data_IF_633352170777
#
_entry.id   IF_633352170777
#
_cell.length_a   1.000
_cell.length_b   1.000
_cell.length_c   1.000
_cell.angle_alpha   90.00
_cell.angle_beta   90.00
_cell.angle_gamma   90.00
#
_symmetry.space_group_name_H-M   'P 1'
#
loop_
_entity.id
_entity.type
_entity.pdbx_description
1 polymer ?
#
# COMPACT_ATOMS: atom_id res chain seq x y z
N UNK A 1 -26.61 14.51 2.33
CA UNK A 1 -26.60 12.90 2.85
C UNK A 1 -25.42 12.47 1.59
N UNK A 2 -24.38 11.70 2.41
CA UNK A 2 -23.12 11.40 1.39
C UNK A 2 -23.52 10.72 0.32
N UNK A 3 -23.57 10.64 -0.96
CA UNK A 3 -23.83 9.29 -1.70
C UNK A 3 -23.34 8.27 -1.89
N UNK A 4 -23.77 6.94 -1.91
CA UNK A 4 -23.81 5.65 -2.40
C UNK A 4 -22.76 6.02 -3.49
N UNK A 5 -21.65 5.38 -2.89
CA UNK A 5 -19.76 5.27 -3.60
C UNK A 5 -19.60 4.01 -3.82
N UNK A 6 -19.54 3.43 -4.95
CA UNK A 6 -18.69 2.14 -5.06
C UNK A 6 -17.39 2.81 -5.78
N UNK A 7 -16.43 1.54 -5.94
CA UNK A 7 -15.13 1.62 -6.16
C UNK A 7 -15.02 0.56 -6.97
N UNK A 8 -13.52 0.39 -7.96
CA UNK A 8 -13.33 -0.72 -8.93
C UNK A 8 -11.94 -1.09 -7.72
N UNK A 9 -11.62 -2.35 -7.67
CA UNK A 9 -10.38 -2.57 -7.05
C UNK A 9 -9.41 -3.63 -8.53
N UNK A 10 -7.99 -2.93 -8.32
CA UNK A 10 -7.32 -3.63 -9.16
C UNK A 10 -6.11 -4.49 -8.34
N UNK A 11 -5.68 -5.43 -8.59
CA UNK A 11 -4.50 -6.02 -8.15
C UNK A 11 -3.24 -5.63 -9.15
N UNK A 12 -2.25 -5.01 -8.65
CA UNK A 12 -0.71 -4.73 -9.72
C UNK A 12 0.43 -5.13 -8.65
N UNK A 13 1.20 -5.66 -9.60
CA UNK A 13 2.53 -5.57 -8.80
C UNK A 13 3.04 -4.58 -7.97
N UNK A 14 3.29 -3.45 -9.20
CA UNK A 14 3.16 -2.02 -8.56
C UNK A 14 2.49 -0.81 -8.25
N UNK A 15 2.21 0.14 -7.28
CA UNK A 15 1.47 1.33 -7.36
C UNK A 15 1.90 2.42 -8.42
N UNK A 16 0.33 2.54 -9.40
CA UNK A 16 1.15 3.45 -10.46
C UNK A 16 1.05 4.82 -9.80
N UNK A 17 1.65 5.79 -10.61
CA UNK A 17 2.45 6.62 -10.04
C UNK A 17 0.90 7.87 -10.42
N UNK A 18 0.41 7.40 -11.39
CA UNK A 18 -1.00 8.28 -11.39
C UNK A 18 -2.49 7.44 -10.98
N UNK A 19 -2.69 7.95 -9.61
CA UNK A 19 -4.16 6.88 -9.06
C UNK A 19 -4.93 7.68 -9.37
N UNK A 20 -6.23 6.98 -10.29
CA UNK A 20 -7.39 7.20 -10.77
C UNK A 20 -8.08 7.52 -9.55
N UNK A 21 -9.57 7.97 -10.05
CA UNK A 21 -10.54 8.42 -9.00
C UNK A 21 -11.42 7.06 -8.85
N UNK A 22 -11.85 7.04 -7.90
CA UNK A 22 -12.84 5.72 -7.54
C UNK A 22 -12.14 4.21 -7.62
N UNK A 23 -10.91 4.41 -7.97
CA UNK A 23 -10.10 2.61 -8.10
C UNK A 23 -9.49 2.94 -7.01
N UNK A 24 -9.41 1.29 -6.56
CA UNK A 24 -8.21 1.15 -5.15
C UNK A 24 -7.29 0.00 -6.15
N UNK A 25 -6.25 0.69 -5.91
CA UNK A 25 -4.96 -0.16 -6.58
C UNK A 25 -3.85 -1.26 -5.10
N UNK A 26 -3.69 -2.20 -5.28
CA UNK A 26 -3.66 -3.23 -4.64
C UNK A 26 -2.09 -4.01 -4.96
N UNK A 27 -1.13 -3.84 -4.57
CA UNK A 27 0.30 -4.88 -4.61
C UNK A 27 -0.24 -5.47 -2.73
N UNK A 28 -0.31 -7.01 -2.85
CA UNK A 28 -0.10 -8.01 -2.42
C UNK A 28 1.28 -8.23 -2.51
N UNK A 29 2.38 -8.31 -3.24
CA UNK A 29 3.54 -8.02 -3.18
C UNK A 29 4.73 -6.77 -2.32
N UNK A 30 3.90 -5.88 -2.10
CA UNK A 30 4.38 -4.85 -1.46
C UNK A 30 3.82 -5.09 -0.12
N UNK A 31 2.54 -5.82 -0.07
CA UNK A 31 1.73 -5.43 1.46
C UNK A 31 0.97 -3.96 1.60
N UNK A 32 0.31 -3.38 0.61
CA UNK A 32 0.16 -1.93 0.47
C UNK A 32 -1.05 -2.08 -0.42
N UNK A 33 -2.56 -1.11 0.10
CA UNK A 33 -3.48 -0.48 -1.06
C UNK A 33 -3.04 0.76 -1.22
N UNK A 34 -3.57 2.02 -2.54
CA UNK A 34 -3.80 2.72 -2.39
C UNK A 34 -4.85 3.30 -3.34
N UNK A 35 -5.05 4.76 -3.22
CA UNK A 35 -6.24 5.14 -3.92
C UNK A 35 -6.53 6.88 -3.78
N UNK A 36 -6.94 7.27 -4.76
CA UNK A 36 -7.27 8.94 -4.40
C UNK A 36 -8.38 8.82 -3.28
N UNK A 37 -8.31 9.90 -2.77
CA UNK A 37 -9.33 10.30 -1.55
C UNK A 37 -10.83 10.23 -2.01
N UNK A 38 -11.60 9.33 -1.62
CA UNK A 38 -12.84 8.87 -1.89
C UNK A 38 -14.23 10.24 -1.40
N UNK A 39 -13.30 11.34 -0.93
CA UNK A 39 -14.42 11.96 -0.88
C UNK A 39 -14.19 13.38 -2.06
N UNK A 40 -12.79 13.24 -2.93
CA UNK A 40 -13.23 13.51 -4.26
C UNK A 40 -12.11 15.17 -4.14
N UNK A 41 -11.22 15.08 -3.11
CA UNK A 41 -10.14 16.30 -2.98
C UNK A 41 -8.98 15.77 -3.53
N UNK A 42 -8.87 14.31 -4.35
CA UNK A 42 -8.10 13.99 -5.00
C UNK A 42 -6.52 14.00 -4.48
N UNK A 43 -6.75 14.13 -2.89
CA UNK A 43 -5.27 13.63 -2.34
C UNK A 43 -4.98 11.91 -2.09
N UNK A 44 -3.94 11.67 -2.26
CA UNK A 44 -3.45 10.37 -2.45
C UNK A 44 -3.79 9.78 -0.78
N UNK A 45 -4.47 8.16 -1.00
CA UNK A 45 -4.16 7.29 0.48
C UNK A 45 -3.48 6.65 -0.13
N UNK A 46 -3.00 6.03 1.40
CA UNK A 46 -1.71 4.68 1.47
C UNK A 46 -2.43 3.80 2.33
N UNK A 47 -3.07 2.62 2.08
CA UNK A 47 -3.26 1.89 3.51
C UNK A 47 -2.18 0.30 3.20
N UNK A 48 -0.99 0.62 4.03
CA UNK A 48 -0.24 -0.73 4.61
C UNK A 48 -1.14 -1.51 4.99
N UNK A 49 -1.05 -2.99 4.27
CA UNK A 49 -1.81 -4.18 4.72
C UNK A 49 -0.88 -5.03 5.45
N UNK A 50 -0.98 -4.88 6.58
CA UNK A 50 -0.40 -5.87 7.87
C UNK A 50 -1.37 -6.06 9.19
N UNK A 51 -0.48 -7.34 9.69
CA UNK A 51 -1.52 -7.60 11.27
C UNK A 51 -1.64 -6.54 12.22
N UNK A 52 -0.81 -5.75 12.31
CA UNK A 52 -1.21 -4.09 13.10
C UNK A 52 -1.44 -3.16 12.62
N UNK A 53 -1.74 -2.86 10.77
CA UNK A 53 -2.25 -1.77 10.01
C UNK A 53 -3.60 -2.47 9.61
N UNK A 54 -3.76 -1.71 8.21
CA UNK A 54 -4.97 -2.51 7.81
C UNK A 54 -5.27 -3.83 7.06
N UNK A 55 -6.83 -4.19 7.46
CA UNK A 55 -6.36 -5.87 6.89
C UNK A 55 -7.83 -5.53 6.06
N UNK A 56 -6.69 -6.53 4.60
CA UNK A 56 -7.71 -6.52 3.38
C UNK A 56 -8.21 -7.95 3.02
N UNK A 57 -9.48 -8.21 3.09
CA UNK A 57 -10.24 -9.07 2.38
C UNK A 57 -10.61 -9.29 1.22
N UNK A 58 -10.70 -9.91 0.26
CA UNK A 58 -11.00 -10.55 -1.28
C UNK A 58 -11.67 -11.75 -1.60
N UNK A 59 -13.12 -11.88 -1.45
CA UNK A 59 -13.79 -12.78 -1.54
C UNK A 59 -13.71 -13.49 -2.73
N UNK A 60 -13.01 -12.95 -3.95
CA UNK A 60 -12.82 -13.41 -5.70
C UNK A 60 -13.98 -12.74 -6.82
N UNK A 61 -15.02 -11.31 -6.18
CA UNK A 61 -15.85 -10.74 -6.28
C UNK A 61 -15.30 -9.11 -5.85
N UNK A 62 -15.37 -9.02 -4.25
CA UNK A 62 -14.84 -7.64 -3.95
C UNK A 62 -13.76 -7.57 -2.83
N UNK A 63 -13.11 -6.52 -2.71
CA UNK A 63 -12.14 -6.05 -1.56
C UNK A 63 -13.33 -5.86 -0.68
N UNK A 64 -12.84 -6.04 0.72
CA UNK A 64 -13.19 -5.07 2.02
C UNK A 64 -11.50 -4.67 2.66
N UNK A 65 -11.78 -3.38 3.08
CA UNK A 65 -10.53 -2.89 4.07
C UNK A 65 -11.43 -2.66 5.39
N UNK A 66 -10.07 -2.96 6.63
CA UNK A 66 -10.52 -2.62 7.81
C UNK A 66 -9.29 -2.37 8.36
N UNK A 67 -8.99 -1.97 9.59
CA UNK A 67 -10.46 -0.70 9.98
C UNK A 67 -10.79 0.60 9.18
N UNK A 68 -11.76 1.25 9.63
CA UNK A 68 -11.66 2.56 8.47
C UNK A 68 -10.19 3.46 8.41
N UNK A 69 -10.68 3.91 7.14
CA UNK A 69 -9.60 5.07 6.68
C UNK A 69 -10.34 6.59 7.15
N UNK A 70 -9.43 6.75 8.07
CA UNK A 70 -9.70 8.53 8.69
C UNK A 70 -8.34 8.89 8.06
N UNK A 71 -8.93 10.39 7.72
CA UNK A 71 -7.96 11.22 6.48
C UNK A 71 -7.77 12.50 7.46
N UNK A 72 -7.44 12.21 9.07
CA UNK A 72 -7.37 13.43 9.77
C UNK A 72 -6.29 14.49 9.40
N UNK A 73 -5.43 13.99 8.78
CA UNK A 73 -3.98 14.79 8.27
C UNK A 73 -4.13 15.43 7.45
N UNK A 74 -5.45 14.99 6.46
CA UNK A 74 -5.97 15.70 5.29
C UNK A 74 -6.96 16.47 5.36
N UNK A 75 -6.98 18.14 4.92
CA UNK A 75 -7.78 19.53 4.91
C UNK A 75 -9.01 18.74 4.84
N UNK A 76 -9.60 17.49 3.97
CA UNK A 76 -10.75 16.73 3.99
C UNK A 76 -11.42 16.24 5.46
N UNK A 77 -10.16 15.98 6.04
CA UNK A 77 -10.72 14.95 7.14
C UNK A 77 -12.06 13.79 7.21
N UNK A 78 -12.31 13.43 5.76
CA UNK A 78 -12.97 12.24 5.80
C UNK A 78 -12.68 10.95 6.62
N UNK A 79 -13.57 10.19 6.65
CA UNK A 79 -13.74 9.16 7.68
C UNK A 79 -14.87 7.94 6.24
N UNK A 80 -13.98 7.07 6.35
CA UNK A 80 -15.41 5.85 5.30
C UNK A 80 -14.67 4.67 5.59
N UNK A 81 -15.21 3.56 5.32
CA UNK A 81 -15.17 1.84 5.57
C UNK A 81 -15.13 1.48 4.09
N UNK A 82 -14.52 1.03 3.17
CA UNK A 82 -14.80 0.31 1.95
C UNK A 82 -14.67 -1.16 2.76
N UNK A 83 -16.14 -1.56 2.21
CA UNK A 83 -16.94 -2.94 2.38
C UNK A 83 -17.63 -3.65 1.04
N UNK A 84 -16.65 -4.16 0.39
CA UNK A 84 -17.17 -4.98 -0.97
C UNK A 84 -17.43 -4.02 -1.37
N UNK A 85 -16.30 -3.45 -2.07
CA UNK A 85 -16.16 -2.35 -3.39
C UNK A 85 -17.33 -1.25 -3.22
N UNK A 86 -17.93 -1.08 -1.49
CA UNK A 86 -18.80 -0.33 -1.66
C UNK A 86 -17.89 1.07 -0.48
N UNK A 87 -18.19 2.29 -0.62
CA UNK A 87 -17.75 3.48 0.31
C UNK A 87 -19.15 3.56 1.72
N UNK A 88 -18.79 3.21 2.15
CA UNK A 88 -19.65 3.57 3.59
C UNK A 88 -18.90 4.54 4.66
N UNK A 89 -19.41 5.48 4.60
CA UNK A 89 -19.34 6.68 4.77
C UNK A 89 -19.29 6.70 6.39
N UNK A 90 -18.28 7.16 7.06
CA UNK A 90 -18.68 7.07 8.56
C UNK A 90 -18.50 8.36 9.12
N UNK A 91 -18.89 8.51 10.54
CA UNK A 91 -19.17 10.36 11.33
C UNK A 91 -17.81 10.53 11.56
N UNK A 92 -17.83 11.99 11.70
CA UNK A 92 -16.26 12.45 12.03
C UNK A 92 -16.31 11.82 13.29
N UNK A 93 -15.43 11.98 13.78
CA UNK A 93 -14.30 11.40 15.35
C UNK A 93 -13.86 12.62 15.94
N UNK A 94 -14.25 12.97 17.48
CA UNK A 94 -13.75 13.94 18.14
C UNK A 94 -11.91 14.11 17.93
N UNK A 95 -11.20 14.83 18.34
CA UNK A 95 -9.69 14.99 18.63
C UNK A 95 -9.62 13.98 19.34
N UNK A 96 -10.53 13.54 20.55
CA UNK A 96 -9.69 13.02 21.80
C UNK A 96 -9.63 11.20 21.31
N UNK A 97 -11.10 11.60 20.01
CA UNK A 97 -11.49 9.66 19.70
C UNK A 97 -9.98 9.79 18.66
N UNK A 98 -9.61 10.80 17.96
CA UNK A 98 -8.45 10.34 16.81
C UNK A 98 -7.33 9.81 17.49
N UNK A 99 -7.03 10.41 18.68
CA UNK A 99 -5.62 10.62 18.91
C UNK A 99 -5.47 9.11 20.26
N UNK A 100 -6.98 8.71 20.81
CA UNK A 100 -6.92 7.31 21.20
C UNK A 100 -6.65 6.34 20.27
N UNK A 101 -7.11 6.93 18.80
CA UNK A 101 -6.76 5.47 17.78
C UNK A 101 -5.63 5.55 17.58
N UNK A 102 -4.77 6.92 17.48
CA UNK A 102 -3.05 6.47 16.98
C UNK A 102 -2.75 6.05 18.13
N UNK A 103 -2.66 6.21 19.53
CA UNK A 103 -2.14 6.03 20.53
C UNK A 103 -2.38 4.15 20.60
N UNK A 104 -3.20 3.32 20.04
CA UNK A 104 -3.53 2.00 20.26
C UNK A 104 -2.79 1.64 19.25
N UNK A 105 -2.47 2.39 17.98
CA UNK A 105 -2.02 2.31 16.85
C UNK A 105 -0.41 1.85 16.76
N UNK A 106 0.16 3.31 17.70
CA UNK A 106 1.22 3.19 18.14
C UNK A 106 1.46 1.85 19.22
N UNK A 107 0.70 1.16 20.07
CA UNK A 107 1.29 0.49 20.60
C UNK A 107 1.42 -0.92 19.95
N UNK A 108 0.51 -0.98 19.26
CA UNK A 108 -0.03 -1.92 18.21
C UNK A 108 1.10 -2.53 17.47
N UNK A 109 1.84 -1.76 16.50
CA UNK A 109 3.21 -1.78 16.13
C UNK A 109 4.27 -1.77 16.96
N UNK A 110 4.54 -1.52 18.17
CA UNK A 110 5.51 -1.36 19.24
C UNK A 110 5.58 -2.83 20.04
N UNK A 111 4.71 -3.44 19.77
CA UNK A 111 4.54 -4.77 20.59
C UNK A 111 4.54 -6.18 19.26
N UNK A 112 4.58 -5.51 18.59
CA UNK A 112 4.51 -6.80 16.73
C UNK A 112 5.74 -6.60 16.17
N UNK A 113 6.51 -5.66 16.28
CA UNK A 113 8.08 -5.32 16.18
C UNK A 113 9.04 -5.37 17.47
N UNK A 114 8.80 -5.74 18.17
CA UNK A 114 10.09 -6.41 19.52
C UNK A 114 10.58 -4.65 19.44
N UNK A 115 10.34 -3.82 20.19
CA UNK A 115 10.30 -2.35 20.47
C UNK A 115 11.25 -1.12 19.85
N UNK A 116 11.23 -1.56 18.23
CA UNK A 116 11.90 -0.66 17.05
C UNK A 116 10.86 0.19 15.79
N UNK A 117 9.62 1.00 16.35
CA UNK A 117 9.06 1.09 15.19
C UNK A 117 9.75 2.14 14.60
N UNK A 118 9.83 1.41 13.59
CA UNK A 118 10.48 1.63 11.67
C UNK A 118 8.94 3.49 11.72
N UNK A 119 9.74 4.03 11.89
CA UNK A 119 9.26 5.62 12.29
C UNK A 119 10.66 6.12 11.26
N UNK A 120 11.04 5.51 10.38
CA UNK A 120 11.83 6.59 9.53
C UNK A 120 10.51 7.00 8.68
N UNK A 121 10.92 8.30 8.75
CA UNK A 121 9.32 8.90 7.63
C UNK A 121 10.39 8.35 6.33
N UNK A 122 9.65 7.82 5.30
CA UNK A 122 10.20 7.98 4.24
C UNK A 122 9.69 9.57 3.44
N UNK A 123 10.62 9.96 4.00
CA UNK A 123 11.14 11.24 3.21
C UNK A 123 11.32 10.76 1.71
N UNK A 124 9.84 10.99 0.90
CA UNK A 124 9.42 11.06 -0.79
C UNK A 124 10.41 12.17 -0.70
N UNK A 125 11.83 12.33 -0.72
CA UNK A 125 13.08 13.09 -1.64
C UNK A 125 12.07 12.68 -3.13
N UNK A 126 11.33 13.60 -3.81
CA UNK A 126 10.80 13.71 -5.25
C UNK A 126 12.49 13.93 -5.79
N UNK A 127 12.77 12.88 -6.27
CA UNK A 127 13.63 12.52 -7.27
C UNK A 127 13.08 13.20 -8.26
N UNK A 128 13.77 14.45 -9.14
CA UNK A 128 13.30 14.97 -10.52
C UNK A 128 13.59 13.55 -11.37
N UNK A 129 12.04 13.25 -12.11
CA UNK A 129 12.11 12.68 -13.33
C UNK A 129 13.06 11.70 -13.78
N UNK A 130 14.04 12.78 -14.16
CA UNK A 130 15.38 12.70 -15.03
C UNK A 130 16.45 11.74 -14.45
N UNK A 131 16.42 11.47 -13.30
CA UNK A 131 17.35 10.82 -12.56
C UNK A 131 16.97 8.87 -12.48
N UNK A 132 15.98 8.80 -12.65
CA UNK A 132 15.10 7.45 -12.63
C UNK A 132 16.22 6.33 -13.84
N UNK A 133 16.22 7.13 -14.72
CA UNK A 133 16.69 6.52 -16.19
C UNK A 133 17.97 6.19 -16.46
N UNK A 134 18.78 6.73 -15.71
CA UNK A 134 20.23 6.46 -15.85
C UNK A 134 21.03 6.03 -14.58
N UNK A 135 20.24 4.95 -13.82
CA UNK A 135 20.43 4.12 -12.83
C UNK A 135 19.87 2.87 -12.99
N UNK A 136 19.38 2.52 -14.04
CA UNK A 136 19.15 1.16 -14.47
C UNK A 136 20.14 0.67 -15.44
N UNK A 137 20.65 1.54 -16.27
CA UNK A 137 21.17 1.43 -17.60
C UNK A 137 22.63 0.47 -16.76
N UNK A 138 23.35 0.82 -15.68
CA UNK A 138 24.46 0.51 -15.38
C UNK A 138 24.73 -0.40 -14.28
N UNK A 139 23.78 -1.37 -14.37
CA UNK A 139 23.39 -2.49 -13.64
C UNK A 139 24.79 -3.57 -14.36
N UNK A 140 25.25 -3.60 -14.90
CA UNK A 140 26.28 -4.88 -15.48
C UNK A 140 25.88 -6.11 -14.64
N UNK A 141 25.63 -7.38 -15.50
CA UNK A 141 25.39 -8.32 -14.19
C UNK A 141 26.77 -8.87 -14.16
N UNK A 142 26.77 -9.14 -12.50
CA UNK A 142 28.03 -9.29 -11.90
C UNK A 142 28.41 -11.09 -12.46
N UNK A 143 29.14 -11.37 -13.08
CA UNK A 143 29.58 -13.26 -13.66
C UNK A 143 29.27 -13.93 -12.58
N UNK A 144 28.65 -14.98 -12.54
CA UNK A 144 28.47 -16.01 -11.98
C UNK A 144 29.77 -16.96 -11.88
N UNK A 145 30.08 -17.44 -10.54
CA UNK A 145 31.33 -18.04 -10.41
C UNK A 145 31.28 -19.38 -10.84
N UNK A 146 32.24 -19.94 -11.50
CA UNK A 146 31.93 -20.69 -12.38
C UNK A 146 32.03 -21.92 -12.30
N UNK A 147 30.89 -23.04 -12.50
CA UNK A 147 31.25 -24.65 -12.15
C UNK A 147 31.48 -25.20 -13.41
N UNK A 148 32.79 -25.15 -13.97
CA UNK A 148 33.16 -25.84 -14.82
C UNK A 148 33.27 -27.28 -14.47
N UNK A 149 32.36 -28.24 -15.69
CA UNK A 149 32.78 -29.81 -16.05
C UNK A 149 31.79 -31.16 -15.18
N UNK A 150 30.82 -31.23 -16.03
CA UNK A 150 31.11 -32.92 -16.46
C UNK A 150 29.28 -33.28 -17.01
N UNK A 151 29.39 -33.07 -18.19
CA UNK A 151 28.19 -33.78 -18.87
C UNK A 151 29.09 -34.08 -20.67
N UNK A 152 29.67 -35.23 -20.57
CA UNK A 152 29.74 -35.62 -22.10
C UNK A 152 30.69 -37.23 -21.37
N UNK A 153 30.07 -38.25 -21.87
CA UNK A 153 30.46 -39.79 -22.31
C UNK A 153 29.15 -40.64 -22.38
N UNK A 154 27.89 -40.28 -22.82
CA UNK A 154 27.27 -41.68 -23.78
C UNK A 154 26.99 -41.06 -25.11
N UNK A 155 28.28 -41.60 -25.63
CA UNK A 155 28.26 -41.54 -27.43
C UNK A 155 29.37 -41.93 -27.57
N UNK A 156 29.24 -43.30 -28.07
CA UNK A 156 30.30 -44.31 -28.95
C UNK A 156 31.78 -44.57 -28.38
N UNK A 157 32.00 -46.04 -28.60
CA UNK A 157 32.88 -46.48 -28.64
C UNK A 157 33.71 -47.17 -27.53
#
# INVERSE_FOLDING_TARGET
>A
MKKNLSIEHEFVDFIPRDLEERKLYISIEFGTASHKCLCGCGAEVVTPISPVGWQMTYDGETVSLSPSVGSWSLPCKSHYIIKRDKVIWAGAMSDRDIEAVKRRDRRDVMRHFDGDPVNEPVEVKILPAQKVQQTVEKIEPKPAPGLVRRILRWFGG
#
